data_IF_598611337213
#
_entry.id   IF_598611337213
#
_cell.length_a   1.000
_cell.length_b   1.000
_cell.length_c   1.000
_cell.angle_alpha   90.00
_cell.angle_beta   90.00
_cell.angle_gamma   90.00
#
_symmetry.space_group_name_H-M   'P 1'
#
loop_
_entity.id
_entity.type
_entity.pdbx_description
1 polymer ?
#
# COMPACT_ATOMS: atom_id res chain seq x y z
N UNK A 1 -11.01 8.02 1.03
CA UNK A 1 -11.15 9.01 0.40
C UNK A 1 -12.91 8.77 -0.30
N UNK A 2 -12.91 8.27 -1.34
CA UNK A 2 -14.47 7.86 -1.97
C UNK A 2 -15.65 8.15 -0.90
N UNK A 3 -15.72 7.86 0.49
CA UNK A 3 -16.85 7.84 1.53
C UNK A 3 -16.83 9.73 1.96
N UNK A 4 -15.77 10.32 1.25
CA UNK A 4 -16.29 11.57 1.03
C UNK A 4 -16.41 12.19 0.12
N UNK A 5 -16.37 12.02 -1.05
CA UNK A 5 -16.80 12.75 -2.75
C UNK A 5 -14.97 12.51 -3.05
N UNK A 6 -13.61 12.03 -2.24
CA UNK A 6 -12.64 12.34 -2.98
C UNK A 6 -11.99 11.02 -3.54
N UNK A 7 -11.12 11.55 -4.16
CA UNK A 7 -10.17 10.59 -5.38
C UNK A 7 -8.46 11.25 -5.48
N UNK A 8 -7.99 10.10 -5.91
CA UNK A 8 -6.63 10.64 -6.83
C UNK A 8 -6.62 9.79 -7.99
N UNK A 9 -6.13 10.70 -9.37
CA UNK A 9 -5.65 10.53 -10.34
C UNK A 9 -4.69 9.64 -11.48
N UNK A 10 -3.92 8.46 -9.76
CA UNK A 10 -2.61 8.14 -10.74
C UNK A 10 -3.45 6.34 -10.13
N UNK A 11 -2.29 5.29 -10.41
CA UNK A 11 -2.84 3.68 -9.46
C UNK A 11 -1.97 4.21 -8.01
N UNK A 12 -2.79 3.06 -7.38
CA UNK A 12 -2.50 2.76 -5.80
C UNK A 12 -0.90 2.22 -5.92
N UNK A 13 -0.41 1.76 -7.29
CA UNK A 13 1.14 0.87 -7.13
C UNK A 13 1.33 0.23 -8.35
N UNK A 14 2.99 0.70 -8.76
CA UNK A 14 2.98 -0.28 -9.76
C UNK A 14 4.46 -1.25 -9.43
N UNK A 15 4.91 -1.96 -10.41
CA UNK A 15 5.80 -2.82 -9.68
C UNK A 15 7.29 -2.41 -10.02
N UNK A 16 8.21 -2.83 -9.09
CA UNK A 16 9.84 -2.18 -8.82
C UNK A 16 10.41 -2.99 -9.33
N UNK A 17 11.67 -3.19 -9.90
CA UNK A 17 12.89 -3.88 -11.04
C UNK A 17 14.08 -4.09 -9.53
N UNK A 18 14.44 -5.27 -9.01
CA UNK A 18 15.38 -5.10 -8.50
C UNK A 18 16.87 -4.57 -9.62
N UNK A 19 17.29 -3.75 -9.09
CA UNK A 19 18.26 -2.96 -10.01
C UNK A 19 17.98 -2.40 -11.33
N UNK A 20 16.77 -2.32 -11.40
CA UNK A 20 16.23 -2.37 -12.90
C UNK A 20 15.41 -1.16 -12.66
N UNK A 21 14.13 -0.90 -13.38
CA UNK A 21 13.41 0.57 -13.86
C UNK A 21 12.28 0.30 -12.11
N UNK A 22 12.48 1.49 -11.93
CA UNK A 22 11.33 2.18 -10.70
C UNK A 22 9.71 1.79 -10.79
N UNK A 23 9.46 1.77 -12.57
CA UNK A 23 7.86 1.54 -13.07
C UNK A 23 8.22 -0.13 -13.73
N UNK A 24 8.40 -1.38 -13.26
CA UNK A 24 8.16 -2.11 -14.00
C UNK A 24 6.82 -2.99 -14.19
N UNK A 25 6.55 -3.39 -14.81
CA UNK A 25 5.40 -3.78 -15.74
C UNK A 25 6.24 -5.70 -15.60
N UNK A 26 4.56 -6.55 -15.70
CA UNK A 26 3.31 -6.38 -16.16
C UNK A 26 2.44 -5.60 -14.62
N UNK A 27 3.01 -6.23 -13.33
CA UNK A 27 1.82 -6.28 -12.45
C UNK A 27 2.01 -4.84 -12.04
N UNK A 28 0.70 -4.06 -11.44
CA UNK A 28 0.51 -3.08 -10.66
C UNK A 28 -0.62 -3.13 -10.35
N UNK A 29 -1.11 -2.36 -9.31
CA UNK A 29 -2.09 -2.03 -8.16
C UNK A 29 -2.45 -0.84 -8.55
N UNK A 30 -3.33 -1.06 -9.52
CA UNK A 30 -4.38 0.27 -10.14
C UNK A 30 -5.79 -0.63 -10.75
N UNK A 31 -6.39 0.29 -11.23
CA UNK A 31 -8.10 0.15 -12.02
C UNK A 31 -7.40 -0.05 -13.40
N UNK A 32 -6.32 0.00 -14.04
CA UNK A 32 -5.91 -1.00 -15.44
C UNK A 32 -5.07 -2.09 -15.20
N UNK A 33 -4.87 -2.56 -13.83
CA UNK A 33 -3.98 -3.76 -13.71
C UNK A 33 -4.91 -4.96 -13.73
N UNK A 34 -4.32 -6.22 -14.44
CA UNK A 34 -5.16 -7.30 -15.14
C UNK A 34 -4.32 -8.38 -14.51
N UNK A 35 -2.91 -7.99 -14.58
CA UNK A 35 -1.91 -9.39 -14.07
C UNK A 35 -2.18 -9.96 -12.34
N UNK A 36 -2.05 -11.25 -12.10
CA UNK A 36 -2.08 -11.94 -11.02
C UNK A 36 -1.09 -11.46 -9.78
N UNK A 37 -0.99 -10.68 -8.97
CA UNK A 37 0.19 -10.65 -8.12
C UNK A 37 0.68 -12.15 -7.65
N UNK A 38 1.58 -12.46 -7.73
CA UNK A 38 2.19 -13.41 -7.11
C UNK A 38 3.64 -13.17 -6.34
N UNK A 39 3.62 -14.56 -5.69
CA UNK A 39 4.90 -14.46 -4.27
C UNK A 39 6.23 -13.87 -4.88
N UNK A 40 6.98 -13.21 -4.35
CA UNK A 40 8.04 -12.49 -4.63
C UNK A 40 7.79 -11.00 -5.34
N UNK A 41 6.86 -10.73 -6.05
CA UNK A 41 6.94 -9.69 -6.98
C UNK A 41 6.71 -8.30 -5.84
N UNK A 42 7.70 -7.30 -5.75
CA UNK A 42 7.80 -5.96 -5.45
C UNK A 42 7.00 -4.96 -6.03
N UNK A 43 6.25 -4.16 -5.12
CA UNK A 43 5.26 -3.14 -5.90
C UNK A 43 5.58 -2.17 -4.75
N UNK A 44 5.06 -0.71 -5.50
CA UNK A 44 4.94 0.25 -4.46
C UNK A 44 3.36 0.30 -3.53
N UNK A 45 3.04 0.75 -2.54
CA UNK A 45 1.61 1.16 -2.43
C UNK A 45 1.62 2.62 -1.81
N UNK A 46 0.58 3.51 -2.85
CA UNK A 46 1.13 4.69 -2.75
C UNK A 46 -0.06 5.76 -3.15
N UNK A 47 -1.00 5.26 -2.03
CA UNK A 47 -2.00 6.18 -2.12
C UNK A 47 -1.82 7.86 -1.83
N UNK A 48 -2.76 8.55 -2.75
CA UNK A 48 -2.76 10.16 -2.30
C UNK A 48 -3.78 10.77 -2.57
N UNK A 49 -3.96 12.14 -2.00
CA UNK A 49 -5.06 13.31 -2.29
C UNK A 49 -4.23 14.69 -2.77
N UNK A 50 -4.49 15.23 -3.50
CA UNK A 50 -4.09 16.31 -4.20
C UNK A 50 -5.17 17.49 -4.05
N UNK A 51 -4.88 18.78 -3.36
CA UNK A 51 -6.14 19.33 -2.87
C UNK A 51 -5.85 20.80 -3.75
N UNK A 52 -6.38 21.03 -5.14
CA UNK A 52 -5.78 22.09 -6.14
C UNK A 52 -5.50 23.16 -5.17
N UNK A 53 -4.86 24.13 -5.62
CA UNK A 53 -4.54 25.37 -4.63
C UNK A 53 -4.25 25.25 -3.48
N UNK A 54 -3.73 24.04 -2.85
CA UNK A 54 -3.81 24.41 -1.02
C UNK A 54 -2.48 23.30 -1.07
N UNK A 55 -2.88 21.75 -1.00
CA UNK A 55 -1.95 20.87 -0.24
C UNK A 55 -2.14 18.91 -1.64
N UNK A 56 -1.44 18.94 -0.99
CA UNK A 56 -1.10 17.38 -1.65
C UNK A 56 -0.12 16.09 -0.45
N UNK A 57 -0.86 15.51 -0.15
CA UNK A 57 -0.21 13.89 0.73
C UNK A 57 0.08 12.88 -0.34
N UNK A 58 1.26 12.34 -0.22
CA UNK A 58 1.31 10.68 -0.60
C UNK A 58 1.84 9.71 0.54
N UNK A 59 1.67 8.93 0.74
CA UNK A 59 2.53 8.63 1.60
C UNK A 59 2.88 6.97 0.91
N UNK A 60 3.99 6.23 0.27
CA UNK A 60 4.18 5.06 -0.33
C UNK A 60 5.27 4.64 0.41
N UNK A 61 5.36 3.14 0.54
CA UNK A 61 6.41 2.16 0.86
C UNK A 61 5.98 0.72 -0.19
N UNK A 62 7.31 0.36 -0.34
CA UNK A 62 7.51 -0.82 -1.33
C UNK A 62 7.09 -2.20 -0.15
N UNK A 63 6.35 -2.87 -0.52
CA UNK A 63 5.59 -3.69 -0.29
C UNK A 63 6.38 -5.23 -1.25
N UNK A 64 6.26 -6.34 -0.45
CA UNK A 64 6.67 -7.95 -1.25
C UNK A 64 5.52 -8.59 -1.15
N UNK A 65 4.90 -9.51 -2.41
CA UNK A 65 4.02 -9.85 -2.10
C UNK A 65 4.42 -11.52 -1.57
N UNK A 66 3.70 -11.80 -0.55
CA UNK A 66 4.51 -13.34 0.41
C UNK A 66 3.92 -14.44 -0.28
N UNK A 67 4.64 -15.62 0.68
CA UNK A 67 3.73 -17.20 -0.19
C UNK A 67 2.07 -17.20 0.24
N UNK A 68 1.09 -17.83 -0.45
CA UNK A 68 0.49 -17.92 0.50
C UNK A 68 0.24 -18.77 1.15
N UNK A 69 -0.42 -18.23 2.58
CA UNK A 69 -0.44 -19.36 3.61
C UNK A 69 -2.20 -19.37 3.84
N UNK A 70 -2.35 -20.20 4.94
CA UNK A 70 -3.50 -20.64 5.45
C UNK A 70 -3.65 -19.80 6.48
N UNK A 71 -5.25 -19.10 6.38
CA UNK A 71 -6.00 -18.00 6.93
C UNK A 71 -7.22 -18.51 8.20
N UNK A 72 -6.72 -18.77 9.04
CA UNK A 72 -7.16 -19.50 10.87
C UNK A 72 -9.18 -18.85 9.92
N UNK A 73 -10.21 -20.18 10.01
CA UNK A 73 -11.43 -19.99 9.06
C UNK A 73 -11.84 -19.80 7.76
N UNK A 74 -10.44 -19.31 7.23
CA UNK A 74 -10.46 -19.51 5.68
C UNK A 74 -10.49 -20.87 4.92
N UNK A 75 -11.06 -20.86 3.40
CA UNK A 75 -11.46 -21.88 2.69
C UNK A 75 -10.16 -22.11 2.10
N UNK A 76 -9.53 -21.03 1.93
CA UNK A 76 -8.17 -21.13 0.79
C UNK A 76 -6.83 -20.53 1.39
N UNK A 77 -5.70 -20.68 0.97
CA UNK A 77 -4.64 -20.05 1.34
C UNK A 77 -4.73 -18.61 0.39
N UNK A 78 -4.01 -17.51 1.66
CA UNK A 78 -3.66 -16.06 0.73
C UNK A 78 -2.40 -15.90 0.87
N UNK A 79 -2.61 -15.06 -0.11
CA UNK A 79 -1.40 -13.74 -0.09
C UNK A 79 -1.54 -13.09 0.94
N UNK A 80 0.07 -12.18 1.32
CA UNK A 80 -0.11 -11.11 1.95
C UNK A 80 0.68 -9.97 1.79
N UNK A 81 1.37 -9.00 2.21
CA UNK A 81 2.45 -8.14 1.93
C UNK A 81 2.76 -8.16 3.11
N UNK A 82 4.40 -7.86 2.79
CA UNK A 82 5.40 -7.81 3.56
C UNK A 82 6.03 -6.10 2.97
N UNK A 83 6.21 -5.64 4.08
CA UNK A 83 6.75 -4.19 4.05
C UNK A 83 8.27 -4.26 3.92
N UNK A 84 9.12 -3.44 2.73
CA UNK A 84 9.99 -3.54 2.43
C UNK A 84 10.83 -1.80 3.00
N UNK A 85 9.86 -0.70 2.63
CA UNK A 85 10.13 0.43 3.41
C UNK A 85 10.59 0.78 4.57
N UNK A 86 11.21 0.84 5.40
CA UNK A 86 11.47 1.34 6.68
C UNK A 86 12.04 2.98 6.99
N UNK A 87 10.83 3.45 7.06
CA UNK A 87 10.91 5.15 6.83
C UNK A 87 9.42 5.83 7.91
N UNK A 88 9.98 6.33 9.06
CA UNK A 88 9.36 6.57 9.68
C UNK A 88 8.06 7.68 9.33
N UNK A 89 6.38 7.27 9.72
CA UNK A 89 5.48 7.82 9.23
C UNK A 89 5.17 8.71 10.22
N UNK A 90 4.76 10.22 9.93
CA UNK A 90 4.86 11.60 10.50
C UNK A 90 3.42 11.84 10.81
N UNK A 91 3.45 11.11 12.54
CA UNK A 91 2.43 11.26 13.33
C UNK A 91 1.73 12.55 13.85
N UNK A 92 2.52 13.50 13.14
CA UNK A 92 1.66 14.77 13.83
C UNK A 92 0.46 15.25 12.84
N UNK A 93 0.40 14.27 11.15
CA UNK A 93 -0.78 14.87 10.01
C UNK A 93 -1.86 13.58 10.64
N UNK A 94 -1.63 12.25 11.83
CA UNK A 94 -2.29 11.01 12.04
C UNK A 94 -3.67 11.85 12.62
N UNK A 95 -4.90 11.38 12.20
CA UNK A 95 -6.10 11.65 13.11
C UNK A 95 -6.54 10.11 13.80
N UNK A 96 -5.59 9.85 14.75
CA UNK A 96 -5.76 8.83 15.47
C UNK A 96 -7.33 8.39 15.29
N UNK A 97 -8.15 9.20 16.08
CA UNK A 97 -9.78 9.31 15.78
C UNK A 97 -10.73 8.57 14.91
N UNK A 98 -9.53 8.91 13.88
CA UNK A 98 -10.38 8.05 12.34
C UNK A 98 -9.77 6.73 12.22
N UNK A 99 -8.91 6.23 12.68
CA UNK A 99 -8.45 4.77 12.88
C UNK A 99 -9.26 4.01 13.91
N UNK A 100 -9.11 2.76 13.44
CA UNK A 100 -9.61 1.34 14.34
C UNK A 100 -8.41 1.31 15.35
N UNK A 101 -8.89 -0.33 15.89
CA UNK A 101 -7.64 -0.18 16.66
C UNK A 101 -6.76 -0.74 15.96
N UNK A 102 -6.88 -1.84 15.18
CA UNK A 102 -5.87 -2.94 14.43
C UNK A 102 -5.12 -1.62 13.77
N UNK A 103 -5.75 -0.62 12.89
CA UNK A 103 -4.96 0.57 12.54
C UNK A 103 -4.21 0.55 12.90
N UNK A 104 -4.37 1.59 14.56
CA UNK A 104 -3.32 1.96 15.45
C UNK A 104 -2.35 0.97 15.56
N UNK A 105 -2.56 0.06 16.25
CA UNK A 105 -1.54 -1.38 16.52
C UNK A 105 -0.53 -1.38 15.35
N UNK A 106 -1.16 -1.61 13.95
CA UNK A 106 -0.34 -1.49 13.14
C UNK A 106 0.87 -0.36 12.68
N UNK A 107 0.10 1.12 13.15
CA UNK A 107 1.16 2.02 12.75
C UNK A 107 2.16 2.08 13.78
N UNK A 108 2.02 1.43 15.25
CA UNK A 108 2.65 0.94 16.59
C UNK A 108 3.76 0.19 16.13
N UNK A 109 3.14 -1.15 15.62
CA UNK A 109 4.22 -2.21 15.04
C UNK A 109 4.94 -1.83 14.05
N UNK A 110 5.04 -1.45 13.06
CA UNK A 110 5.92 -0.46 11.85
C UNK A 110 6.53 0.61 12.31
N UNK A 111 6.41 1.41 13.66
CA UNK A 111 7.13 1.90 14.32
C UNK A 111 8.02 1.69 15.41
N UNK A 112 8.09 0.24 15.74
CA UNK A 112 8.99 -0.10 16.40
C UNK A 112 10.01 -1.06 15.91
#
# INVERSE_FOLDING_TARGET
LWKRGCDFAHGTGHGVGSYLAVHEGPQRIARTGTEKLLAGMMLSNEPGYYKEGAYGIRIENLILVTPAEPIEGGDIPMHGFETLTLAPIDKRLVRSDLLTRDELHWLDQYHA
#
